data_IF_302288298490
#
_entry.id   IF_302288298490
#
_cell.length_a   1.000
_cell.length_b   1.000
_cell.length_c   1.000
_cell.angle_alpha   90.00
_cell.angle_beta   90.00
_cell.angle_gamma   90.00
#
_symmetry.space_group_name_H-M   'P 1'
#
loop_
_entity.id
_entity.type
_entity.pdbx_description
1 polymer ?
#
# COMPACT_ATOMS: atom_id res chain seq x y z
N UNK A 1 8.59 -10.05 -16.96
CA UNK A 1 7.30 -10.43 -16.94
C UNK A 1 7.28 -9.59 -15.74
N UNK A 2 6.14 -8.22 -15.33
CA UNK A 2 6.05 -7.97 -14.35
C UNK A 2 4.94 -8.16 -13.36
N UNK A 3 4.99 -8.58 -12.27
CA UNK A 3 4.67 -9.32 -10.85
C UNK A 3 3.23 -7.19 -10.91
N UNK A 4 2.53 -8.05 -10.36
CA UNK A 4 1.53 -6.67 -10.28
C UNK A 4 0.25 -7.28 -8.93
N UNK A 5 0.58 -6.20 -7.87
CA UNK A 5 -0.21 -6.76 -6.69
C UNK A 5 -1.13 -5.50 -6.19
N UNK A 6 -1.58 -5.81 -5.32
CA UNK A 6 -3.23 -4.51 -5.08
C UNK A 6 -2.66 -4.31 -3.32
N UNK A 7 -3.36 -3.09 -3.35
CA UNK A 7 -3.28 -2.25 -1.92
C UNK A 7 -4.75 -1.97 -1.64
N UNK A 8 -5.23 -2.47 -1.00
CA UNK A 8 -6.60 -1.99 -0.64
C UNK A 8 -6.78 -1.43 0.77
N UNK A 9 -7.64 -0.12 0.86
CA UNK A 9 -7.90 0.84 1.60
C UNK A 9 -8.86 0.82 2.41
N UNK A 10 -10.35 -0.14 1.83
CA UNK A 10 -11.70 -1.22 2.12
C UNK A 10 -12.46 -0.11 2.52
N UNK A 11 -12.59 1.05 1.37
CA UNK A 11 -13.41 1.73 1.26
C UNK A 11 -14.80 1.45 1.79
N UNK A 12 -15.34 2.50 2.21
CA UNK A 12 -16.70 2.49 3.30
C UNK A 12 -17.48 2.95 1.61
N UNK A 13 -18.08 2.42 0.75
CA UNK A 13 -18.98 3.40 -0.04
C UNK A 13 -20.75 4.01 0.67
N UNK A 14 -20.77 5.12 -0.12
CA UNK A 14 -22.22 5.85 -0.16
C UNK A 14 -23.00 4.82 0.32
N UNK A 15 -24.09 4.42 0.95
CA UNK A 15 -25.13 3.65 1.65
C UNK A 15 -24.98 2.25 2.28
N UNK A 16 -23.08 1.68 2.43
CA UNK A 16 -22.62 0.77 2.74
C UNK A 16 -22.02 0.67 4.12
N UNK A 17 -22.25 -0.17 5.32
CA UNK A 17 -21.91 -0.11 6.29
C UNK A 17 -20.41 -0.75 6.63
N UNK A 18 -19.81 -0.57 7.52
CA UNK A 18 -17.99 -1.12 7.75
C UNK A 18 -18.10 -2.43 7.49
N UNK A 19 -19.16 -3.32 8.15
CA UNK A 19 -19.18 -4.75 7.92
C UNK A 19 -18.96 -5.09 6.36
N UNK A 20 -20.08 -4.62 5.55
CA UNK A 20 -20.24 -4.66 4.11
C UNK A 20 -18.71 -4.37 2.92
N UNK A 21 -18.02 -3.07 3.45
CA UNK A 21 -16.59 -3.15 3.11
C UNK A 21 -15.80 -4.08 3.45
N UNK A 22 -15.87 -4.14 4.67
CA UNK A 22 -14.58 -5.28 4.84
C UNK A 22 -14.70 -6.70 4.44
N UNK A 23 -16.16 -7.51 4.06
CA UNK A 23 -16.53 -8.28 3.43
C UNK A 23 -16.46 -8.13 2.00
N UNK A 24 -16.48 -6.43 1.12
CA UNK A 24 -15.90 -6.42 0.20
C UNK A 24 -14.62 -6.48 -0.17
N UNK A 25 -13.46 -6.11 1.02
CA UNK A 25 -12.78 -6.08 1.02
C UNK A 25 -11.93 -7.93 0.72
N UNK A 26 -12.73 -9.09 1.29
CA UNK A 26 -12.72 -10.30 1.21
C UNK A 26 -12.55 -10.65 0.18
N UNK A 27 -13.54 -9.76 -0.71
CA UNK A 27 -14.26 -10.67 -2.07
C UNK A 27 -13.21 -9.73 -3.22
N UNK A 28 -12.47 -8.39 -3.09
CA UNK A 28 -11.81 -8.35 -3.51
C UNK A 28 -10.69 -8.84 -3.88
N UNK A 29 -10.17 -9.77 -2.22
CA UNK A 29 -8.61 -10.51 -2.47
C UNK A 29 -8.94 -11.77 -3.00
N UNK A 30 -10.11 -12.20 -2.30
CA UNK A 30 -10.51 -13.71 -3.64
C UNK A 30 -10.28 -13.43 -5.06
N UNK A 31 -10.72 -11.92 -5.57
CA UNK A 31 -10.88 -12.10 -7.12
C UNK A 31 -9.84 -11.31 -7.67
N UNK A 32 -8.71 -11.26 -6.84
CA UNK A 32 -7.12 -11.18 -6.97
C UNK A 32 -6.51 -12.18 -6.99
N UNK A 33 -6.92 -12.98 -5.94
CA UNK A 33 -6.09 -14.82 -5.91
C UNK A 33 -6.77 -15.30 -7.27
N UNK A 34 -8.16 -15.31 -7.81
CA UNK A 34 -8.04 -16.06 -9.04
C UNK A 34 -7.92 -15.57 -10.02
N UNK A 35 -7.07 -14.11 -10.29
CA UNK A 35 -6.27 -13.23 -11.42
C UNK A 35 -5.29 -13.98 -11.56
N UNK A 36 -4.77 -14.17 -10.36
CA UNK A 36 -3.15 -14.44 -10.49
C UNK A 36 -2.24 -13.37 -9.79
N UNK A 37 -3.30 -12.01 -9.19
CA UNK A 37 -1.71 -11.34 -8.38
C UNK A 37 -1.09 -11.98 -7.51
N UNK A 38 0.16 -11.04 -7.40
CA UNK A 38 0.89 -11.43 -6.80
C UNK A 38 0.68 -11.56 -5.02
N UNK A 39 0.42 -10.07 -5.22
CA UNK A 39 0.18 -9.79 -3.34
C UNK A 39 -1.05 -8.98 -3.55
N UNK A 40 -1.78 -8.94 -2.10
CA UNK A 40 -2.62 -8.23 -2.11
C UNK A 40 -2.53 -7.73 -0.52
N UNK A 41 -2.00 -6.30 -0.04
CA UNK A 41 -2.17 -5.67 0.98
C UNK A 41 -3.50 -4.80 1.31
N UNK A 42 -3.62 -4.37 2.69
CA UNK A 42 -4.32 -3.81 3.34
C UNK A 42 -3.66 -2.88 4.08
N UNK A 43 -3.59 -1.37 4.20
CA UNK A 43 -3.59 -0.06 5.35
C UNK A 43 -3.92 -0.13 6.58
N UNK A 44 -3.33 0.83 6.68
CA UNK A 44 -3.82 1.10 8.21
C UNK A 44 -3.54 2.24 8.18
N UNK A 45 -5.24 3.22 8.79
CA UNK A 45 -5.48 4.23 8.57
C UNK A 45 -6.42 4.18 9.81
N UNK A 46 -6.17 5.66 10.75
CA UNK A 46 -6.76 5.62 12.04
C UNK A 46 -8.11 7.18 11.83
N UNK A 47 -8.78 7.45 12.43
CA UNK A 47 -9.75 8.33 12.30
C UNK A 47 -10.37 8.66 10.95
N UNK A 48 -10.23 7.83 10.02
CA UNK A 48 -11.01 8.03 8.98
C UNK A 48 -12.29 6.99 8.49
N UNK A 49 -13.07 8.08 8.79
CA UNK A 49 -14.76 7.16 8.55
C UNK A 49 -14.77 6.57 7.32
N UNK A 50 -14.23 7.36 6.39
CA UNK A 50 -14.40 6.50 4.89
C UNK A 50 -13.67 5.44 4.47
N UNK A 51 -12.84 4.71 5.36
CA UNK A 51 -11.54 3.62 5.32
C UNK A 51 -11.96 2.87 6.87
N UNK A 52 -12.32 1.47 6.25
CA UNK A 52 -12.17 0.07 7.10
C UNK A 52 -11.14 -0.56 8.10
N UNK A 53 -9.89 -0.02 7.00
CA UNK A 53 -8.47 -0.78 7.39
C UNK A 53 -7.76 -0.12 8.64
N UNK A 54 -8.13 0.06 9.78
CA UNK A 54 -7.24 0.62 10.55
C UNK A 54 -6.62 -0.64 11.22
N UNK A 55 -6.91 -2.03 11.32
CA UNK A 55 -5.88 -2.68 11.88
C UNK A 55 -5.88 -3.97 10.95
N UNK A 56 -4.83 -3.60 10.16
CA UNK A 56 -4.65 -4.85 8.88
C UNK A 56 -4.16 -6.33 9.66
N UNK A 57 -3.43 -6.08 10.68
CA UNK A 57 -3.12 -7.30 11.42
C UNK A 57 -3.78 -8.64 11.67
N UNK A 58 -5.69 -7.93 11.80
CA UNK A 58 -6.38 -8.67 12.14
C UNK A 58 -6.89 -8.92 10.52
N UNK A 59 -7.01 -8.15 9.47
CA UNK A 59 -7.28 -8.32 8.59
C UNK A 59 -6.66 -9.25 7.78
N UNK A 60 -5.03 -9.39 7.69
CA UNK A 60 -4.47 -10.60 7.09
C UNK A 60 -5.27 -11.52 7.71
N UNK A 61 -5.32 -12.09 8.33
CA UNK A 61 -5.75 -13.22 8.85
C UNK A 61 -7.00 -13.94 8.25
N UNK A 62 -7.85 -13.13 8.72
CA UNK A 62 -9.11 -13.17 7.72
C UNK A 62 -9.16 -12.84 6.01
N UNK A 63 -8.34 -12.32 5.47
CA UNK A 63 -8.22 -12.46 3.68
C UNK A 63 -7.58 -13.92 3.99
N UNK A 64 -5.86 -14.06 4.51
CA UNK A 64 -4.96 -15.48 4.41
C UNK A 64 -6.23 -16.57 4.42
N UNK A 65 -7.27 -16.61 5.59
CA UNK A 65 -7.98 -17.58 5.82
C UNK A 65 -8.89 -18.27 4.31
N UNK A 66 -9.34 -16.83 3.74
CA UNK A 66 -10.34 -17.02 2.72
C UNK A 66 -9.68 -16.53 1.27
N UNK A 67 -8.29 -17.11 1.05
CA UNK A 67 -7.69 -17.12 -0.07
C UNK A 67 -6.74 -18.05 -0.01
N UNK A 68 -5.88 -18.71 -1.51
CA UNK A 68 -5.52 -19.77 -1.45
C UNK A 68 -3.89 -19.37 -2.03
N UNK A 69 -3.58 -18.79 -2.87
CA UNK A 69 -2.33 -18.72 -3.45
C UNK A 69 -2.08 -17.13 -2.93
N UNK A 70 -2.36 -16.40 -2.96
CA UNK A 70 -2.12 -15.03 -2.91
C UNK A 70 -1.41 -14.74 -1.76
N UNK A 71 -0.62 -13.69 -2.10
CA UNK A 71 0.20 -13.50 -0.71
C UNK A 71 -0.39 -12.28 0.20
N UNK A 72 -0.29 -12.31 1.69
CA UNK A 72 -1.20 -11.39 1.81
C UNK A 72 -0.34 -10.22 3.08
N UNK A 73 -0.86 -9.19 3.11
CA UNK A 73 0.36 -8.22 3.87
C UNK A 73 -0.24 -7.21 4.35
N UNK A 74 0.58 -6.34 4.66
CA UNK A 74 -0.09 -4.38 5.32
C UNK A 74 0.79 -4.02 4.47
N UNK A 75 0.00 -2.52 3.90
CA UNK A 75 0.64 -1.51 3.01
C UNK A 75 0.23 -0.12 3.54
N UNK A 76 0.82 -0.01 4.86
CA UNK A 76 1.66 -0.57 5.81
C UNK A 76 1.23 0.17 7.40
N UNK A 77 1.77 -1.38 7.94
CA UNK A 77 1.46 -0.91 9.19
C UNK A 77 2.69 0.60 9.69
N UNK A 78 1.94 0.85 10.70
CA UNK A 78 2.81 1.80 11.48
C UNK A 78 3.30 1.52 12.66
N UNK A 79 5.00 1.03 12.26
CA UNK A 79 5.49 0.50 13.12
C UNK A 79 5.61 1.40 14.37
N UNK A 80 5.73 2.83 14.73
CA UNK A 80 5.76 3.63 15.56
C UNK A 80 4.90 3.76 16.78
N UNK A 81 4.14 2.79 16.46
CA UNK A 81 2.79 2.94 16.98
C UNK A 81 2.89 1.74 18.68
N UNK A 82 3.78 0.74 17.87
CA UNK A 82 3.44 -0.48 18.77
C UNK A 82 5.40 -0.95 18.75
N UNK A 83 5.20 -2.20 19.76
CA UNK A 83 6.34 -2.99 20.30
C UNK A 83 6.68 -3.51 18.88
N UNK A 84 7.84 -3.64 18.22
CA UNK A 84 8.56 -3.87 17.07
C UNK A 84 8.44 -5.65 17.12
N UNK A 85 8.52 -6.32 19.13
CA UNK A 85 8.41 -7.27 19.05
C UNK A 85 7.09 -8.06 18.93
N UNK A 86 6.31 -7.25 19.09
CA UNK A 86 4.22 -7.49 18.90
C UNK A 86 4.04 -7.70 17.64
N UNK A 87 4.82 -6.93 17.25
CA UNK A 87 4.50 -6.86 15.30
C UNK A 87 5.37 -7.82 14.92
N UNK A 88 6.30 -8.17 15.43
CA UNK A 88 7.19 -9.91 14.78
C UNK A 88 5.79 -11.14 15.33
N UNK A 89 5.91 -10.73 16.77
CA UNK A 89 4.80 -12.24 16.83
C UNK A 89 3.56 -12.11 15.77
N UNK A 90 2.99 -10.93 15.77
CA UNK A 90 1.75 -11.15 15.02
C UNK A 90 2.05 -11.51 13.34
N UNK A 91 2.91 -11.71 13.06
CA UNK A 91 3.89 -11.53 11.38
C UNK A 91 4.37 -13.57 11.45
N UNK A 92 4.41 -13.73 12.77
CA UNK A 92 5.08 -15.12 13.11
C UNK A 92 4.20 -16.00 13.42
N UNK A 93 2.96 -15.69 13.94
CA UNK A 93 1.40 -16.08 14.05
C UNK A 93 1.08 -16.22 12.83
N UNK A 94 0.60 -15.49 11.77
CA UNK A 94 0.67 -15.42 10.28
C UNK A 94 0.71 -16.64 9.41
N UNK A 95 2.45 -16.50 9.22
CA UNK A 95 3.63 -17.27 8.70
C UNK A 95 3.24 -18.57 9.16
N UNK A 96 2.94 -19.15 10.31
CA UNK A 96 2.75 -20.11 10.87
C UNK A 96 1.44 -20.72 10.39
N UNK A 97 0.37 -20.66 10.13
CA UNK A 97 -0.77 -20.84 9.35
C UNK A 97 -0.89 -20.50 8.26
N UNK A 98 -0.36 -19.34 7.39
CA UNK A 98 -0.34 -19.43 6.03
C UNK A 98 1.04 -19.18 5.74
N UNK A 99 2.11 -20.87 5.75
CA UNK A 99 3.40 -20.37 5.03
C UNK A 99 3.76 -20.01 3.65
N UNK A 100 4.84 -19.19 3.50
CA UNK A 100 4.84 -18.64 2.38
C UNK A 100 3.68 -17.37 1.90
N UNK A 101 3.56 -17.51 2.64
CA UNK A 101 1.98 -16.37 1.76
C UNK A 101 2.04 -14.85 2.73
N UNK A 102 2.94 -14.40 3.55
CA UNK A 102 2.72 -13.23 4.45
C UNK A 102 3.90 -12.44 4.27
N UNK A 103 3.27 -11.52 4.20
CA UNK A 103 4.39 -9.80 3.88
C UNK A 103 4.05 -8.70 4.93
N UNK A 104 5.04 -8.08 5.31
CA UNK A 104 5.26 -6.94 6.36
C UNK A 104 5.61 -6.18 5.76
N UNK A 105 4.91 -5.40 5.35
CA UNK A 105 5.07 -3.90 4.67
C UNK A 105 4.51 -2.65 5.84
N UNK A 106 5.35 -1.71 6.02
CA UNK A 106 5.49 -1.06 6.97
C UNK A 106 5.95 0.78 6.42
N UNK A 107 4.86 1.72 7.18
CA UNK A 107 5.23 2.57 6.60
C UNK A 107 6.02 3.40 7.40
N UNK A 108 6.58 4.96 7.51
CA UNK A 108 7.07 5.42 8.32
C UNK A 108 6.58 6.98 9.04
N UNK A 109 4.88 7.34 8.82
CA UNK A 109 4.57 7.88 9.29
C UNK A 109 3.99 8.06 11.20
N UNK A 110 3.71 9.06 11.74
CA UNK A 110 3.27 8.67 13.12
C UNK A 110 1.87 9.49 13.43
N UNK A 111 1.22 9.75 12.16
CA UNK A 111 -0.36 10.29 12.15
C UNK A 111 -0.01 11.64 12.78
N UNK A 112 -1.26 11.40 12.74
CA UNK A 112 -1.89 13.04 13.52
C UNK A 112 -1.36 12.82 15.33
N UNK A 113 -1.19 13.84 16.33
CA UNK A 113 -1.17 14.00 17.28
C UNK A 113 -2.63 13.47 18.38
N UNK A 114 -3.67 13.52 17.63
CA UNK A 114 -4.88 13.02 17.98
C UNK A 114 -4.74 11.69 18.06
N UNK A 115 -4.07 10.94 16.97
CA UNK A 115 -4.13 9.60 16.82
C UNK A 115 -2.89 9.00 17.66
N UNK A 116 -1.48 9.92 17.73
CA UNK A 116 -0.59 9.54 18.62
C UNK A 116 -0.98 9.12 20.01
N UNK A 117 -1.78 9.80 20.68
CA UNK A 117 -2.65 10.08 21.95
C UNK A 117 -3.52 8.62 22.35
N UNK A 118 -4.21 8.44 21.00
CA UNK A 118 -5.43 7.60 21.17
C UNK A 118 -4.51 6.13 21.17
N UNK A 119 -3.26 5.92 20.53
CA UNK A 119 -2.54 4.53 20.01
C UNK A 119 -1.45 4.60 21.26
N UNK A 120 -1.40 5.25 22.16
CA UNK A 120 -0.22 5.64 23.16
C UNK A 120 1.13 5.18 22.22
N UNK A 121 1.23 5.87 21.46
CA UNK A 121 2.64 5.48 20.96
C UNK A 121 3.81 5.73 21.52
N UNK A 122 4.31 4.79 21.50
CA UNK A 122 5.60 4.32 22.70
C UNK A 122 7.10 5.35 21.91
N UNK A 123 7.23 5.31 20.58
CA UNK A 123 8.14 5.62 19.75
C UNK A 123 8.02 7.26 19.00
N UNK A 124 9.05 7.93 18.91
CA UNK A 124 9.17 9.13 18.02
C UNK A 124 9.49 8.43 16.71
N UNK A 125 9.40 9.70 15.78
CA UNK A 125 10.11 9.63 14.99
C UNK A 125 11.68 9.27 14.32
N UNK A 126 12.49 9.62 15.38
CA UNK A 126 13.50 9.28 15.30
C UNK A 126 13.84 7.77 16.10
N UNK A 127 12.90 7.43 16.31
CA UNK A 127 13.56 6.04 16.76
C UNK A 127 13.18 4.64 15.54
N UNK A 128 12.63 5.52 14.41
CA UNK A 128 12.74 4.64 12.56
C UNK A 128 13.24 3.31 12.84
N UNK A 129 14.70 4.17 12.16
CA UNK A 129 15.72 3.32 11.97
C UNK A 129 16.04 2.04 13.29
N UNK A 130 16.06 2.24 14.28
CA UNK A 130 16.39 1.32 15.50
C UNK A 130 15.02 0.40 14.99
N UNK A 131 13.41 0.59 15.45
CA UNK A 131 12.48 -0.27 15.11
C UNK A 131 12.74 -0.79 14.03
N UNK A 132 12.67 -0.52 12.95
CA UNK A 132 13.34 -1.20 11.38
C UNK A 132 14.32 -2.02 11.57
N UNK A 133 15.59 -2.05 12.26
CA UNK A 133 16.73 -2.69 12.36
C UNK A 133 16.07 -3.80 13.57
N UNK A 134 15.36 -3.60 14.37
CA UNK A 134 14.72 -4.85 15.37
C UNK A 134 14.21 -5.49 14.63
N UNK A 135 12.98 -5.41 13.85
CA UNK A 135 12.24 -6.39 13.02
C UNK A 135 12.96 -6.86 12.11
N UNK A 136 13.77 -6.68 11.08
CA UNK A 136 15.08 -6.93 10.22
C UNK A 136 15.20 -8.68 10.97
N UNK A 137 15.88 -8.05 12.25
CA UNK A 137 16.48 -9.03 13.41
C UNK A 137 15.31 -10.33 13.88
N UNK A 138 14.26 -9.76 14.38
CA UNK A 138 13.21 -10.65 14.68
C UNK A 138 12.86 -11.38 13.74
N UNK A 139 12.59 -10.95 12.43
CA UNK A 139 12.44 -11.62 11.12
C UNK A 139 13.06 -12.26 10.42
N UNK A 140 14.62 -12.10 10.42
CA UNK A 140 15.40 -12.91 10.26
C UNK A 140 16.08 -14.48 11.05
N UNK A 141 16.27 -15.52 10.33
CA UNK A 141 16.16 -16.70 10.50
C UNK A 141 17.41 -17.19 11.33
N UNK A 142 18.22 -16.56 10.86
CA UNK A 142 19.74 -16.90 11.08
C UNK A 142 20.77 -15.32 11.45
N UNK A 143 20.14 -15.04 12.19
CA UNK A 143 20.52 -13.37 12.36
C UNK A 143 22.08 -13.71 13.16
N UNK A 144 23.65 -12.89 12.93
CA UNK A 144 24.46 -13.35 13.38
C UNK A 144 24.07 -12.91 15.03
N UNK A 145 23.46 -11.49 15.18
CA UNK A 145 23.47 -11.14 16.51
C UNK A 145 21.98 -10.73 16.81
N UNK A 146 21.22 -12.04 17.23
CA UNK A 146 19.96 -12.36 17.26
C UNK A 146 19.93 -11.38 18.70
N UNK A 147 18.10 -10.95 18.99
CA UNK A 147 17.93 -10.02 19.97
C UNK A 147 17.57 -11.15 21.19
N UNK A 148 18.09 -10.96 22.68
CA UNK A 148 17.97 -11.58 23.83
C UNK A 148 16.74 -12.11 24.18
N UNK A 149 15.63 -12.25 23.15
CA UNK A 149 14.46 -12.65 23.41
C UNK A 149 13.72 -13.10 22.16
N UNK A 150 13.07 -14.19 22.48
CA UNK A 150 12.79 -15.31 21.37
C UNK A 150 10.90 -14.90 20.77
N UNK A 151 10.94 -14.60 19.88
CA UNK A 151 9.61 -14.47 18.54
C UNK A 151 8.70 -15.79 18.75
N UNK A 152 7.60 -15.52 19.16
CA UNK A 152 6.84 -17.42 19.01
C UNK A 152 6.00 -17.01 18.08
N UNK A 153 4.97 -17.83 17.08
CA UNK A 153 5.42 -19.05 16.79
C UNK A 153 7.40 -19.39 16.24
N UNK A 154 8.32 -19.65 16.34
CA UNK A 154 9.59 -20.04 15.28
C UNK A 154 8.66 -20.72 14.12
N UNK A 155 9.54 -20.62 12.97
CA UNK A 155 9.12 -21.08 11.84
C UNK A 155 10.43 -21.56 10.76
N UNK A 156 10.97 -21.88 10.04
CA UNK A 156 11.74 -22.28 9.11
C UNK A 156 11.46 -21.14 7.91
N UNK A 157 10.40 -20.75 7.88
CA UNK A 157 9.98 -19.47 6.71
C UNK A 157 9.71 -18.37 7.27
N UNK A 158 10.23 -17.27 7.24
CA UNK A 158 9.92 -15.65 7.80
C UNK A 158 9.28 -15.30 7.06
N UNK A 159 8.02 -13.93 7.10
CA UNK A 159 7.47 -13.15 6.34
C UNK A 159 8.53 -12.68 5.58
N UNK A 160 7.99 -12.04 4.38
CA UNK A 160 8.62 -10.72 3.68
C UNK A 160 8.57 -9.25 4.63
N UNK A 161 9.98 -8.47 4.32
CA UNK A 161 9.73 -7.52 5.25
C UNK A 161 10.14 -6.09 3.99
N UNK A 162 9.13 -5.34 3.98
CA UNK A 162 8.96 -3.85 3.03
C UNK A 162 8.65 -2.87 3.62
N UNK A 163 9.68 -1.92 2.90
CA UNK A 163 9.45 -0.40 3.57
C UNK A 163 8.99 0.50 2.47
N UNK A 164 7.61 1.26 2.93
CA UNK A 164 7.02 2.52 2.10
C UNK A 164 7.28 3.55 2.37
N UNK A 165 7.82 4.14 1.42
CA UNK A 165 7.65 5.66 1.43
C UNK A 165 8.25 6.25 -0.21
N UNK A 166 8.29 7.69 -0.02
CA UNK A 166 8.71 8.62 -1.02
C UNK A 166 10.04 8.86 -0.73
N UNK A 167 11.03 8.91 0.23
CA UNK A 167 12.03 9.58 1.03
C UNK A 167 13.32 8.11 0.49
N UNK A 168 14.31 9.57 -0.03
CA UNK A 168 15.71 8.42 -0.39
C UNK A 168 16.63 8.17 1.49
N UNK A 169 16.07 8.68 2.30
CA UNK A 169 16.32 8.33 3.52
C UNK A 169 15.90 6.66 3.81
N UNK A 170 14.60 6.60 3.85
CA UNK A 170 13.68 5.04 3.71
C UNK A 170 14.16 4.37 2.82
N UNK A 171 14.58 5.05 2.05
CA UNK A 171 15.04 3.85 0.89
C UNK A 171 16.52 3.21 1.00
N UNK A 172 17.04 3.83 1.37
CA UNK A 172 18.50 3.65 1.91
C UNK A 172 18.41 3.06 2.89
N UNK A 173 17.71 2.69 3.96
CA UNK A 173 17.35 1.47 5.07
C UNK A 173 17.40 0.59 4.42
N UNK A 174 16.15 0.75 4.07
CA UNK A 174 15.78 -0.40 3.14
C UNK A 174 17.30 -1.26 2.19
N UNK A 175 17.59 -0.26 1.66
CA UNK A 175 18.91 -1.26 0.94
C UNK A 175 20.03 -1.41 1.69
N UNK A 176 20.42 -0.88 2.87
CA UNK A 176 21.04 -1.37 3.82
C UNK A 176 20.87 -2.68 4.48
N UNK A 177 19.56 -2.53 5.12
CA UNK A 177 19.14 -3.76 5.58
C UNK A 177 18.80 -4.82 4.39
N UNK A 178 18.82 -4.70 3.13
CA UNK A 178 18.57 -6.13 1.90
C UNK A 178 17.06 -6.33 2.20
N UNK A 179 16.01 -5.02 2.56
CA UNK A 179 14.52 -5.40 2.29
C UNK A 179 14.21 -5.15 1.12
N UNK A 180 12.60 -5.57 1.40
CA UNK A 180 12.03 -5.12 0.03
C UNK A 180 11.72 -3.25 -0.01
N UNK A 181 11.26 -2.85 -0.44
CA UNK A 181 11.61 -1.37 -0.65
C UNK A 181 10.18 -0.93 -1.76
N UNK A 182 9.26 -0.49 -1.41
CA UNK A 182 7.83 0.12 -2.19
C UNK A 182 8.05 1.94 -2.36
N UNK A 183 8.40 2.42 -3.59
CA UNK A 183 8.34 3.77 -3.56
C UNK A 183 6.45 4.40 -3.89
N UNK A 184 6.35 5.26 -3.32
CA UNK A 184 5.12 5.53 -3.55
C UNK A 184 4.28 6.72 -3.93
N UNK A 185 4.12 6.91 -5.18
CA UNK A 185 3.72 8.64 -6.23
C UNK A 185 2.07 9.06 -5.55
N UNK A 186 2.55 9.29 -4.59
CA UNK A 186 1.43 10.01 -3.95
C UNK A 186 1.24 11.50 -4.29
N UNK A 187 -0.48 11.69 -4.08
CA UNK A 187 -0.55 13.36 -4.33
C UNK A 187 0.35 14.11 -3.05
N UNK A 188 0.23 14.93 -3.21
CA UNK A 188 0.95 16.29 -1.90
C UNK A 188 2.36 16.51 -2.36
N UNK A 189 2.80 16.02 -2.94
CA UNK A 189 4.24 16.03 -3.11
C UNK A 189 4.92 17.13 -4.38
N UNK A 190 5.47 18.16 -4.15
CA UNK A 190 5.76 19.39 -5.08
C UNK A 190 6.39 19.36 -6.32
N UNK A 191 7.57 17.53 -6.23
CA UNK A 191 8.22 17.05 -7.03
C UNK A 191 7.60 16.45 -8.28
N UNK A 192 8.57 16.66 -9.15
CA UNK A 192 8.29 15.86 -10.88
C UNK A 192 7.83 14.27 -10.42
N UNK A 193 7.00 13.25 -10.40
CA UNK A 193 7.21 12.27 -9.98
C UNK A 193 8.43 11.46 -10.92
N UNK A 194 8.58 11.72 -11.70
CA UNK A 194 9.20 10.38 -12.78
C UNK A 194 10.99 11.26 -12.21
N UNK A 195 11.53 11.92 -12.02
CA UNK A 195 12.34 12.26 -11.40
C UNK A 195 12.29 12.11 -9.81
N UNK A 196 11.62 12.07 -9.29
CA UNK A 196 11.60 11.35 -7.59
C UNK A 196 11.61 9.75 -7.53
N UNK A 197 10.84 9.26 -8.80
CA UNK A 197 11.19 7.71 -9.02
C UNK A 197 12.33 7.75 -9.24
N UNK A 198 13.03 7.96 -10.02
CA UNK A 198 14.19 8.51 -9.98
C UNK A 198 15.65 8.03 -8.95
N UNK A 199 15.08 9.68 -8.44
CA UNK A 199 16.20 9.45 -7.98
C UNK A 199 16.17 8.65 -6.45
N UNK A 200 14.94 8.16 -5.98
CA UNK A 200 14.69 7.27 -4.64
C UNK A 200 15.35 5.91 -5.14
N UNK A 201 14.10 5.57 -6.61
CA UNK A 201 14.74 4.30 -6.74
C UNK A 201 16.46 3.77 -6.89
N UNK A 202 17.60 4.82 -7.03
CA UNK A 202 18.48 4.64 -7.51
C UNK A 202 19.28 4.63 -6.35
N UNK A 203 18.51 5.57 -5.11
CA UNK A 203 19.46 5.55 -3.39
C UNK A 203 19.35 3.99 -3.39
N UNK A 204 18.19 3.45 -3.31
CA UNK A 204 17.53 2.18 -3.45
C UNK A 204 18.79 1.02 -3.63
N UNK A 205 18.64 1.06 -4.96
CA UNK A 205 19.70 0.01 -5.47
C UNK A 205 20.93 -0.17 -5.07
N UNK A 206 21.71 1.10 -5.06
CA UNK A 206 23.10 1.54 -4.78
C UNK A 206 23.38 1.24 -3.44
N UNK A 207 22.29 1.56 -2.31
CA UNK A 207 22.81 1.07 -1.33
C UNK A 207 22.62 -0.20 -0.73
N UNK A 208 21.48 -1.25 -1.65
CA UNK A 208 21.06 -2.54 -1.44
C UNK A 208 22.18 -3.60 -1.35
N UNK A 209 22.35 -4.43 0.19
CA UNK A 209 23.23 -5.66 0.79
C UNK A 209 22.56 -6.17 1.04
N UNK A 210 22.67 -7.52 -0.20
CA UNK A 210 21.94 -9.23 0.04
C UNK A 210 21.94 -9.44 1.56
N UNK A 211 20.71 -10.16 2.01
CA UNK A 211 20.54 -10.29 3.33
C UNK A 211 19.75 -11.60 3.19
N UNK A 212 19.27 -12.09 4.60
CA UNK A 212 18.29 -13.26 4.55
C UNK A 212 17.16 -13.34 4.21
N UNK A 213 16.57 -11.65 3.86
CA UNK A 213 15.12 -11.01 3.93
C UNK A 213 15.18 -11.27 2.10
N UNK A 214 15.96 -10.87 1.35
CA UNK A 214 16.29 -10.49 0.14
C UNK A 214 17.98 -10.38 -0.60
N UNK A 215 18.24 -12.19 -1.39
CA UNK A 215 19.23 -12.19 -2.03
C UNK A 215 19.85 -10.43 -3.28
N UNK A 216 18.55 -10.01 -3.62
CA UNK A 216 18.46 -8.96 -4.94
C UNK A 216 17.69 -7.69 -4.66
N UNK A 217 17.95 -7.08 -5.03
CA UNK A 217 16.47 -5.09 -4.48
C UNK A 217 15.26 -6.10 -5.03
N UNK A 218 13.92 -5.95 -4.58
CA UNK A 218 12.64 -5.74 -5.03
C UNK A 218 12.43 -4.23 -4.49
N UNK A 219 11.47 -3.90 -5.80
CA UNK A 219 11.07 -2.96 -5.55
C UNK A 219 9.93 -2.65 -6.34
N UNK A 220 8.72 -2.12 -5.57
CA UNK A 220 7.47 -2.02 -5.92
C UNK A 220 7.18 -0.62 -6.29
N UNK A 221 6.27 0.05 -7.39
CA UNK A 221 5.60 0.90 -7.57
C UNK A 221 4.45 1.33 -6.94
N UNK A 222 4.09 1.81 -6.43
CA UNK A 222 2.76 2.01 -5.66
C UNK A 222 2.20 3.73 -6.29
N UNK A 223 1.16 3.20 -6.59
CA UNK A 223 0.20 4.49 -7.30
C UNK A 223 -1.38 3.98 -7.22
N UNK A 224 -2.05 5.28 -6.90
CA UNK A 224 -3.73 5.27 -7.21
C UNK A 224 -3.72 4.99 -8.89
N UNK A 225 -4.81 3.92 -8.99
CA UNK A 225 -4.78 3.84 -10.36
C UNK A 225 -6.82 3.58 -10.31
N UNK A 226 -7.21 4.39 -11.18
CA UNK A 226 -8.44 4.61 -11.78
C UNK A 226 -8.62 3.96 -13.16
N UNK A 227 -8.93 3.02 -12.99
CA UNK A 227 -8.89 2.17 -14.57
C UNK A 227 -10.06 1.58 -14.95
N UNK A 228 -10.87 2.05 -15.81
CA UNK A 228 -12.15 1.70 -16.37
C UNK A 228 -11.78 1.36 -18.17
N UNK A 229 -13.23 0.73 -18.53
CA UNK A 229 -13.20 0.52 -20.16
C UNK A 229 -13.16 1.91 -21.20
N UNK A 230 -13.39 2.85 -20.28
CA UNK A 230 -13.20 3.92 -21.48
C UNK A 230 -12.65 5.22 -20.57
N UNK A 231 -11.58 6.07 -21.15
CA UNK A 231 -11.63 7.68 -20.44
C UNK A 231 -12.52 8.31 -19.87
N UNK A 232 -13.45 8.31 -20.57
CA UNK A 232 -14.62 9.24 -20.11
C UNK A 232 -14.88 8.48 -18.81
N UNK A 233 -15.14 7.44 -18.53
CA UNK A 233 -15.69 6.37 -17.42
C UNK A 233 -14.78 6.42 -16.50
N UNK A 234 -13.34 6.57 -16.76
CA UNK A 234 -12.43 6.79 -15.40
C UNK A 234 -12.25 7.95 -14.98
N UNK A 235 -12.57 8.73 -16.18
CA UNK A 235 -12.71 10.35 -15.47
C UNK A 235 -13.38 10.50 -14.52
N UNK A 236 -14.64 10.08 -14.99
CA UNK A 236 -15.88 10.02 -14.11
C UNK A 236 -15.75 9.53 -12.34
N UNK A 237 -15.30 8.29 -12.65
CA UNK A 237 -14.59 7.45 -11.67
C UNK A 237 -13.65 7.92 -10.61
N UNK A 238 -12.46 9.18 -11.08
CA UNK A 238 -12.04 9.70 -10.84
C UNK A 238 -12.06 10.95 -10.20
N UNK A 239 -13.28 11.42 -10.35
CA UNK A 239 -13.81 12.93 -9.33
C UNK A 239 -13.73 12.48 -7.80
N UNK A 240 -14.11 11.48 -7.49
CA UNK A 240 -14.70 10.68 -6.02
C UNK A 240 -12.81 10.99 -5.57
N UNK A 241 -11.57 10.98 -5.78
CA UNK A 241 -10.20 10.78 -5.64
C UNK A 241 -9.91 12.30 -5.91
N UNK A 242 -10.44 13.04 -6.44
CA UNK A 242 -10.03 15.07 -6.76
C UNK A 242 -10.42 15.51 -5.47
N UNK A 243 -11.36 14.97 -5.29
CA UNK A 243 -12.29 15.87 -4.11
C UNK A 243 -11.95 14.93 -2.62
N UNK A 244 -11.61 13.48 -2.60
CA UNK A 244 -11.29 13.09 -1.57
C UNK A 244 -9.68 14.09 -1.01
N UNK A 245 -8.29 14.11 -2.06
CA UNK A 245 -7.80 14.27 -1.70
C UNK A 245 -7.84 16.05 -1.81
N UNK A 246 -8.14 16.66 -1.88
CA UNK A 246 -9.12 18.06 -1.08
C UNK A 246 -9.13 18.44 0.46
N UNK A 247 -9.52 16.92 1.02
CA UNK A 247 -10.21 17.30 2.27
C UNK A 247 -8.88 16.58 3.22
N UNK A 248 -7.61 16.71 2.58
CA UNK A 248 -6.15 16.21 3.53
C UNK A 248 -6.26 16.78 4.49
N UNK A 249 -6.75 17.47 5.00
CA UNK A 249 -6.33 17.79 6.50
C UNK A 249 -7.82 17.58 7.34
N UNK A 250 -9.01 17.49 6.70
CA UNK A 250 -10.22 16.93 7.64
C UNK A 250 -11.27 16.17 6.42
N UNK A 251 -10.57 14.50 6.27
CA UNK A 251 -10.96 13.87 5.92
C UNK A 251 -12.47 13.07 6.20
N UNK A 252 -12.91 13.32 7.15
CA UNK A 252 -13.59 13.06 8.45
C UNK A 252 -15.00 13.97 7.76
N UNK A 253 -14.80 15.32 6.71
CA UNK A 253 -16.36 15.99 6.26
C UNK A 253 -16.71 14.75 5.72
N UNK A 254 -16.35 13.31 5.18
CA UNK A 254 -16.98 12.66 4.57
C UNK A 254 -17.14 11.44 5.31
N UNK A 255 -18.37 10.77 5.67
CA UNK A 255 -18.91 9.89 6.55
C UNK A 255 -18.13 8.47 5.69
N UNK A 256 -18.49 8.74 4.23
CA UNK A 256 -18.23 7.08 3.46
C UNK A 256 -17.75 8.27 2.02
N UNK A 257 -16.91 7.43 1.16
CA UNK A 257 -16.09 7.16 0.35
C UNK A 257 -17.59 8.56 -0.72
N UNK A 258 -16.88 9.39 -1.53
CA UNK A 258 -17.95 9.95 -2.25
C UNK A 258 -18.25 9.29 -3.79
N UNK A 259 -19.41 9.64 -3.78
CA UNK A 259 -20.16 8.72 -5.34
C UNK A 259 -19.31 9.21 -6.46
N UNK A 260 -19.60 9.15 -7.44
CA UNK A 260 -19.30 9.53 -8.47
C UNK A 260 -20.03 10.80 -9.12
N UNK A 261 -21.40 10.56 -8.47
CA UNK A 261 -22.54 11.50 -9.07
C UNK A 261 -22.07 12.98 -8.01
N UNK A 262 -21.89 12.61 -6.98
CA UNK A 262 -21.66 13.46 -6.01
C UNK A 262 -20.98 14.30 -6.40
N UNK A 263 -19.23 13.78 -6.61
CA UNK A 263 -18.43 14.71 -6.95
C UNK A 263 -18.63 14.96 -8.18
N UNK A 264 -19.42 14.84 -9.67
CA UNK A 264 -19.72 15.29 -10.38
C UNK A 264 -20.48 17.02 -10.49
N UNK A 265 -21.16 17.05 -8.83
CA UNK A 265 -22.05 17.98 -8.93
C UNK A 265 -21.34 19.03 -7.75
N UNK A 266 -19.81 18.97 -7.49
CA UNK A 266 -18.74 19.31 -6.32
C UNK A 266 -18.25 21.06 -7.42
N UNK A 267 -18.62 21.77 -6.60
CA UNK A 267 -17.86 23.07 -7.20
C UNK A 267 -16.57 23.81 -6.19
N UNK A 268 -15.50 23.35 -7.45
CA UNK A 268 -14.21 23.56 -7.24
C UNK A 268 -13.91 25.17 -7.69
N UNK A 269 -13.35 26.03 -6.55
CA UNK A 269 -12.60 26.72 -6.64
C UNK A 269 -11.27 26.90 -7.67
N UNK A 270 -11.24 28.13 -8.36
CA UNK A 270 -9.63 28.16 -8.65
C UNK A 270 -8.43 27.26 -8.04
N UNK A 271 -8.39 28.03 -6.74
CA UNK A 271 -7.42 27.21 -6.18
C UNK A 271 -7.01 25.95 -6.30
N UNK A 272 -8.61 25.24 -5.96
CA UNK A 272 -8.67 23.64 -5.66
C UNK A 272 -8.73 22.99 -7.06
N UNK A 273 -9.16 23.68 -8.03
CA UNK A 273 -8.59 22.96 -9.76
C UNK A 273 -7.60 23.21 -10.05
N UNK A 274 -6.39 23.97 -9.31
CA UNK A 274 -5.16 23.96 -9.58
C UNK A 274 -4.19 22.96 -8.65
N UNK A 275 -5.16 22.46 -7.46
CA UNK A 275 -4.66 21.05 -6.66
C UNK A 275 -5.11 20.51 -7.31
N UNK A 276 -6.12 19.96 -7.57
CA UNK A 276 -6.43 18.58 -8.61
C UNK A 276 -5.81 18.50 -9.67
N UNK A 277 -5.08 19.74 -10.25
CA UNK A 277 -4.12 19.61 -11.41
C UNK A 277 -3.66 18.75 -11.29
N UNK A 278 -2.37 19.64 -10.35
CA UNK A 278 -1.38 19.13 -9.38
C UNK A 278 -1.29 17.39 -8.59
N UNK A 279 -2.39 17.42 -7.87
CA UNK A 279 -2.61 16.04 -7.73
C UNK A 279 -2.11 14.60 -9.15
N UNK A 280 -3.33 15.34 -10.25
CA UNK A 280 -3.20 14.42 -11.23
C UNK A 280 -2.09 13.81 -11.77
N UNK A 281 -1.11 14.65 -11.79
CA UNK A 281 0.46 14.20 -12.24
C UNK A 281 1.06 12.67 -11.28
N UNK A 282 0.57 12.53 -10.30
CA UNK A 282 0.70 11.72 -9.09
C UNK A 282 -0.35 10.95 -9.56
N UNK A 283 -1.22 10.12 -10.01
CA UNK A 283 -2.46 9.98 -10.32
C UNK A 283 -2.61 8.66 -11.40
N UNK A 284 -2.82 7.58 -11.49
CA UNK A 284 -3.17 6.92 -13.31
C UNK A 284 -4.52 6.61 -13.18
N UNK A 285 -4.99 7.27 -14.40
CA UNK A 285 -6.22 7.14 -14.75
C UNK A 285 -6.74 7.06 -15.42
N UNK A 286 -7.22 6.69 -16.57
CA UNK A 286 -8.08 5.96 -18.34
C UNK A 286 -8.56 4.55 -18.17
N UNK A 287 -8.52 4.52 -19.23
CA UNK A 287 -8.67 3.22 -20.24
C UNK A 287 -7.53 2.22 -20.25
N UNK A 288 -7.64 0.84 -20.35
CA UNK A 288 -6.53 -0.07 -20.54
C UNK A 288 -4.94 0.50 -21.56
N UNK A 289 -5.39 1.43 -22.30
CA UNK A 289 -4.17 1.83 -23.31
C UNK A 289 -3.61 3.21 -22.63
N UNK A 290 -4.80 4.02 -22.25
CA UNK A 290 -4.17 5.17 -21.60
C UNK A 290 -3.30 4.93 -20.56
N UNK A 291 -3.56 4.42 -19.33
CA UNK A 291 -2.95 3.37 -18.24
C UNK A 291 -1.96 2.43 -18.58
N UNK A 292 -1.36 1.66 -19.43
CA UNK A 292 -0.51 1.56 -19.53
C UNK A 292 0.60 2.35 -20.36
N UNK A 293 0.12 2.88 -20.80
CA UNK A 293 1.57 4.06 -20.99
C UNK A 293 1.87 4.89 -20.36
N UNK A 294 0.77 5.23 -19.01
CA UNK A 294 1.33 5.99 -17.83
C UNK A 294 1.95 4.74 -16.98
N UNK A 295 1.75 4.02 -16.50
CA UNK A 295 2.33 3.01 -15.89
C UNK A 295 3.98 2.42 -16.40
N UNK A 296 4.00 2.60 -17.78
CA UNK A 296 5.23 1.90 -18.44
C UNK A 296 6.05 2.86 -18.16
N UNK A 297 5.69 4.05 -18.55
CA UNK A 297 6.84 5.02 -18.07
C UNK A 297 7.15 5.26 -16.78
N UNK A 298 6.69 5.09 -15.54
CA UNK A 298 6.74 5.47 -14.41
C UNK A 298 7.57 4.46 -14.01
N UNK A 299 7.28 2.80 -14.32
CA UNK A 299 7.39 1.80 -13.79
C UNK A 299 9.37 2.05 -14.89
N UNK A 300 9.52 2.50 -15.52
CA UNK A 300 10.71 2.18 -16.65
C UNK A 300 11.75 3.56 -15.60
N UNK A 301 10.92 4.61 -15.29
CA UNK A 301 11.43 5.59 -14.18
C UNK A 301 12.50 5.35 -13.08
N UNK A 302 11.80 4.17 -12.36
CA UNK A 302 12.40 3.30 -11.65
C UNK A 302 12.68 2.08 -11.50
N UNK A 303 12.88 1.98 -12.20
CA UNK A 303 13.08 0.35 -13.00
C UNK A 303 12.63 -1.20 -11.98
N UNK A 304 11.19 -0.53 -11.88
CA UNK A 304 10.50 -1.16 -10.74
C UNK A 304 10.28 -2.56 -11.04
N UNK A 305 10.29 -3.80 -10.18
CA UNK A 305 9.99 -5.26 -10.52
C UNK A 305 8.56 -5.42 -10.33
N UNK A 306 7.74 -4.56 -9.30
CA UNK A 306 6.34 -4.69 -9.02
C UNK A 306 5.38 -3.73 -9.19
N UNK A 307 4.41 -3.68 -9.95
CA UNK A 307 3.36 -2.79 -9.40
C UNK A 307 2.24 -3.04 -8.05
N UNK A 308 2.36 -2.53 -7.37
CA UNK A 308 1.52 -2.22 -6.43
C UNK A 308 0.42 -1.18 -6.68
N UNK A 309 -1.03 -1.59 -7.13
CA UNK A 309 -2.20 -0.74 -7.46
C UNK A 309 -2.80 -0.39 -6.83
N UNK A 310 -3.05 0.65 -6.09
CA UNK A 310 -4.49 1.19 -5.52
C UNK A 310 -5.29 1.83 -6.25
N UNK A 311 -6.96 0.49 -6.48
CA UNK A 311 -7.32 1.07 -6.85
C UNK A 311 -8.72 1.85 -5.97
N UNK A 312 -8.32 2.98 -6.12
CA UNK A 312 -9.25 3.84 -5.00
C UNK A 312 -10.39 4.21 -5.92
N UNK A 313 -11.31 3.88 -5.84
CA UNK A 313 -12.32 3.74 -7.00
C UNK A 313 -13.29 3.50 -6.24
N UNK A 314 -14.98 4.33 -6.39
CA UNK A 314 -16.00 4.01 -5.27
C UNK A 314 -16.62 2.85 -6.29
N UNK A 315 -17.30 1.92 -5.30
CA UNK A 315 -17.82 0.94 -5.77
C UNK A 315 -17.59 -0.36 -5.78
N UNK A 316 -17.54 -1.30 -5.36
CA UNK A 316 -17.10 -2.89 -5.40
C UNK A 316 -16.90 -3.72 -7.10
N UNK A 317 -18.04 -3.47 -7.31
CA UNK A 317 -18.07 -3.42 -9.22
C UNK A 317 -17.27 -2.90 -9.75
N UNK A 318 -17.06 -1.84 -9.70
CA UNK A 318 -15.68 -0.65 -10.60
C UNK A 318 -14.32 -1.51 -10.22
N UNK A 319 -13.97 -1.34 -8.72
CA UNK A 319 -12.94 -1.76 -7.88
C UNK A 319 -12.40 -3.36 -9.10
N UNK A 320 -13.53 -4.28 -8.88
CA UNK A 320 -13.31 -5.49 -9.37
C UNK A 320 -12.84 -5.32 -10.89
N UNK A 321 -13.54 -4.72 -11.72
CA UNK A 321 -13.18 -4.21 -13.10
C UNK A 321 -11.80 -3.81 -13.71
N UNK A 322 -11.24 -3.08 -12.41
CA UNK A 322 -10.08 -2.30 -12.88
C UNK A 322 -9.16 -3.64 -12.58
N UNK A 323 -9.20 -4.36 -11.81
CA UNK A 323 -8.65 -5.56 -11.40
C UNK A 323 -8.94 -6.38 -12.70
N UNK A 324 -9.68 -6.45 -13.29
CA UNK A 324 -10.21 -7.38 -14.06
C UNK A 324 -9.15 -6.69 -15.60
N UNK A 325 -9.64 -5.69 -15.63
CA UNK A 325 -8.67 -5.06 -16.92
C UNK A 325 -6.82 -4.66 -16.62
N UNK A 326 -6.61 -4.62 -15.69
CA UNK A 326 -5.75 -4.50 -15.01
C UNK A 326 -4.41 -5.55 -15.22
N UNK A 327 -5.52 -7.33 -15.27
CA UNK A 327 -5.08 -8.66 -14.97
C UNK A 327 -4.43 -8.83 -16.55
N UNK A 328 -5.67 -8.31 -17.42
CA UNK A 328 -5.39 -8.56 -19.15
C UNK A 328 -4.45 -7.78 -19.71
N UNK A 329 -3.72 -6.48 -19.26
CA UNK A 329 -2.77 -5.70 -19.40
C UNK A 329 -1.41 -6.62 -19.04
N UNK A 330 -1.26 -6.98 -18.17
CA UNK A 330 -0.13 -7.59 -17.46
C UNK A 330 0.40 -8.87 -17.08
N UNK A 331 -1.15 -9.82 -17.49
CA UNK A 331 -0.94 -11.28 -16.93
C UNK A 331 -1.62 -12.09 -17.71
N UNK A 332 -2.01 -11.61 -19.05
CA UNK A 332 -2.47 -12.33 -19.93
C UNK A 332 -0.91 -12.82 -20.90
N UNK A 333 -0.63 -13.99 -21.71
CA UNK A 333 0.26 -14.55 -22.35
C UNK A 333 -0.32 -13.65 -23.97
#
# INVERSE_FOLDING_TARGET
RMKVSVLDYGVIDNEKTPQEALLETRCLAQVADKLRFHRFWVAEHHNIYAFATSSPELLMMHLADHTKQIRIGSGGIMPLHYSSFKIAEWMMTLEALHPNRIDLGVGNSLGTPLVQRALSSIHIKEDYGRVIEELSTYLSPDDPNPLPIAVNPKGKVYPQLWLLSNSSETAQLAGQLGLGYTFGIFPYMPKDPIREAQEVSACYRQTFKPSSHFKNPQLMLAAFIVLADTDEEAEALAKPLDIWMLGQQDFNAFKTYPTAKEASHYSLTENQRKTVAANRSRMVIGSPQTVKKQLDRLMQACQADELLAIPLIPEFANRQRALELLADLYMTI
#
